data_IF_640146550242
#
_entry.id   IF_640146550242
#
_cell.length_a   1.000
_cell.length_b   1.000
_cell.length_c   1.000
_cell.angle_alpha   90.00
_cell.angle_beta   90.00
_cell.angle_gamma   90.00
#
_symmetry.space_group_name_H-M   'P 1'
#
loop_
_entity.id
_entity.type
_entity.pdbx_description
1 polymer ?
#
# COMPACT_ATOMS: atom_id res chain seq x y z
N UNK A 1 -28.23 17.64 -5.10
CA UNK A 1 -27.84 15.87 -4.77
C UNK A 1 -26.98 15.92 -6.20
N UNK A 2 -25.78 15.82 -5.24
CA UNK A 2 -24.36 15.29 -6.68
C UNK A 2 -24.67 13.98 -6.65
N UNK A 3 -25.01 13.75 -8.36
CA UNK A 3 -25.14 12.79 -8.60
C UNK A 3 -24.21 11.76 -8.37
N UNK A 4 -23.40 11.05 -7.18
CA UNK A 4 -22.01 10.57 -7.12
C UNK A 4 -22.86 9.16 -7.62
N UNK A 5 -22.34 8.23 -8.73
CA UNK A 5 -22.82 7.10 -8.68
C UNK A 5 -22.71 6.00 -7.76
N UNK A 6 -24.15 5.51 -7.66
CA UNK A 6 -24.59 4.49 -6.25
C UNK A 6 -23.88 3.40 -6.41
N UNK A 7 -22.31 2.85 -5.26
CA UNK A 7 -22.33 1.66 -5.55
C UNK A 7 -22.81 0.51 -5.99
N UNK A 8 -23.04 -0.34 -7.02
CA UNK A 8 -23.66 -1.39 -7.36
C UNK A 8 -23.03 -2.87 -6.63
N UNK A 9 -21.47 -3.10 -7.21
CA UNK A 9 -20.91 -3.89 -7.33
C UNK A 9 -19.93 -3.96 -6.01
N UNK A 10 -19.73 -4.56 -5.39
CA UNK A 10 -18.84 -4.22 -4.39
C UNK A 10 -17.84 -5.68 -4.04
N UNK A 11 -16.48 -5.47 -4.44
CA UNK A 11 -15.34 -6.49 -4.38
C UNK A 11 -14.75 -6.80 -3.46
N UNK A 12 -14.69 -8.03 -2.77
CA UNK A 12 -14.23 -8.12 -1.43
C UNK A 12 -13.00 -8.90 -1.87
N UNK A 13 -12.08 -8.70 -0.89
CA UNK A 13 -10.60 -8.55 -0.92
C UNK A 13 -10.10 -9.22 0.47
N UNK A 14 -9.76 -10.50 0.58
CA UNK A 14 -9.49 -11.07 1.71
C UNK A 14 -8.19 -11.20 2.12
N UNK A 15 -7.71 -11.16 3.38
CA UNK A 15 -6.13 -11.61 3.99
C UNK A 15 -6.30 -13.41 3.39
N UNK A 16 -4.96 -14.02 2.76
CA UNK A 16 -4.73 -15.17 2.57
C UNK A 16 -4.45 -16.24 3.39
N UNK A 17 -4.26 -15.62 4.63
CA UNK A 17 -4.44 -16.90 5.29
C UNK A 17 -5.16 -17.07 6.90
N UNK A 18 -5.33 -15.38 7.47
CA UNK A 18 -6.33 -15.52 8.56
C UNK A 18 -7.95 -15.46 8.13
N UNK A 19 -8.52 -16.45 9.24
CA UNK A 19 -9.97 -16.59 9.25
C UNK A 19 -11.06 -15.13 8.68
N UNK A 20 -11.59 -14.99 8.13
CA UNK A 20 -12.11 -13.79 8.15
C UNK A 20 -13.24 -13.83 7.46
N UNK A 21 -14.14 -15.57 7.55
CA UNK A 21 -15.47 -15.72 7.10
C UNK A 21 -16.41 -15.51 7.74
N UNK A 22 -16.69 -14.98 8.87
CA UNK A 22 -17.72 -13.98 9.89
C UNK A 22 -17.91 -12.53 9.56
N UNK A 23 -16.85 -12.05 8.65
CA UNK A 23 -16.79 -10.83 8.81
C UNK A 23 -17.26 -10.72 7.61
N UNK A 24 -16.91 -11.44 6.40
CA UNK A 24 -17.16 -11.73 5.00
C UNK A 24 -18.64 -11.87 5.02
N UNK A 25 -18.98 -12.75 5.99
CA UNK A 25 -20.48 -13.11 5.31
C UNK A 25 -21.51 -12.12 5.93
N UNK A 26 -20.96 -11.33 7.12
CA UNK A 26 -21.77 -9.92 7.47
C UNK A 26 -21.95 -9.14 6.41
N UNK A 27 -20.56 -8.55 5.44
CA UNK A 27 -20.25 -8.07 4.71
C UNK A 27 -21.33 -8.41 3.18
N UNK A 28 -21.43 -9.60 2.98
CA UNK A 28 -22.26 -9.99 1.60
C UNK A 28 -23.38 -9.92 1.99
N UNK A 29 -24.16 -9.74 3.64
CA UNK A 29 -25.56 -10.29 4.45
C UNK A 29 -25.81 -8.78 4.22
N UNK A 30 -24.55 -7.76 4.47
CA UNK A 30 -25.43 -6.47 4.86
C UNK A 30 -25.54 -5.80 3.49
N UNK A 31 -24.62 -5.94 2.01
CA UNK A 31 -24.76 -5.49 0.77
C UNK A 31 -25.96 -6.10 -0.12
N UNK A 32 -26.00 -7.48 0.46
CA UNK A 32 -27.43 -8.06 -0.07
C UNK A 32 -28.69 -7.43 0.33
N UNK A 33 -28.52 -6.75 1.35
CA UNK A 33 -30.19 -6.59 1.90
C UNK A 33 -30.11 -5.16 1.74
N UNK A 34 -28.99 -4.34 0.65
CA UNK A 34 -29.41 -2.95 0.32
C UNK A 34 -29.39 -3.18 -1.54
N UNK A 35 -29.29 -4.24 -1.75
CA UNK A 35 -29.35 -4.85 -3.61
C UNK A 35 -28.32 -4.69 -4.13
N UNK A 36 -27.18 -4.77 -3.18
CA UNK A 36 -25.84 -4.40 -4.04
C UNK A 36 -25.26 -6.40 -4.17
N UNK A 37 -24.40 -6.20 -5.23
CA UNK A 37 -23.73 -7.62 -5.42
C UNK A 37 -22.79 -7.82 -4.65
N UNK A 38 -22.30 -8.95 -4.24
CA UNK A 38 -20.53 -8.89 -3.47
C UNK A 38 -19.74 -9.73 -4.40
N UNK A 39 -18.64 -9.56 -5.16
CA UNK A 39 -17.84 -9.86 -6.32
C UNK A 39 -16.53 -10.61 -5.07
N UNK A 40 -16.07 -11.87 -5.37
CA UNK A 40 -14.93 -12.75 -4.83
C UNK A 40 -14.22 -12.65 -5.70
N UNK A 41 -13.03 -13.24 -5.95
CA UNK A 41 -12.15 -13.92 -6.38
C UNK A 41 -12.41 -15.13 -6.92
N UNK A 42 -12.52 -16.09 -7.48
CA UNK A 42 -12.73 -17.32 -8.00
C UNK A 42 -12.01 -18.33 -7.15
N UNK A 43 -10.44 -18.12 -7.12
CA UNK A 43 -10.25 -18.85 -5.73
C UNK A 43 -10.45 -18.41 -4.44
N UNK A 44 -11.26 -17.64 -3.58
CA UNK A 44 -11.65 -17.24 -2.82
C UNK A 44 -13.11 -17.98 -2.46
N UNK A 45 -13.99 -18.27 -3.10
CA UNK A 45 -15.35 -18.92 -3.58
C UNK A 45 -16.00 -19.65 -2.44
N UNK A 46 -14.79 -20.64 -1.50
CA UNK A 46 -15.65 -21.17 -0.63
C UNK A 46 -15.32 -20.49 0.59
N UNK A 47 -14.55 -19.65 0.75
CA UNK A 47 -14.42 -18.83 2.17
C UNK A 47 -15.66 -17.72 2.02
N UNK A 48 -16.42 -17.21 1.11
CA UNK A 48 -17.62 -16.41 1.12
C UNK A 48 -18.52 -17.03 0.32
N UNK A 49 -19.55 -17.22 1.46
CA UNK A 49 -20.91 -17.88 1.13
C UNK A 49 -21.55 -16.42 0.69
N UNK A 50 -22.68 -17.27 -0.55
CA UNK A 50 -23.18 -16.02 -0.99
C UNK A 50 -22.70 -14.65 -1.65
N UNK A 51 -21.22 -14.78 -2.25
CA UNK A 51 -20.82 -13.53 -2.90
C UNK A 51 -20.56 -14.65 -4.28
N UNK A 52 -20.64 -14.00 -5.24
CA UNK A 52 -20.26 -14.06 -6.55
C UNK A 52 -19.15 -14.40 -7.33
N UNK A 53 -18.39 -15.18 -7.38
CA UNK A 53 -17.16 -15.85 -8.25
C UNK A 53 -16.71 -15.36 -9.37
N UNK A 54 -15.62 -14.72 -9.14
CA UNK A 54 -15.39 -13.73 -10.83
C UNK A 54 -13.72 -14.42 -11.04
N UNK A 55 -13.27 -14.18 -12.37
CA UNK A 55 -11.72 -13.86 -12.26
C UNK A 55 -11.34 -12.36 -11.76
N UNK A 56 -9.86 -12.46 -11.62
CA UNK A 56 -9.41 -11.05 -10.89
C UNK A 56 -9.58 -9.72 -11.68
N UNK A 57 -9.16 -10.48 -13.49
CA UNK A 57 -9.51 -9.26 -14.34
C UNK A 57 -11.04 -8.53 -14.71
N UNK A 58 -11.69 -9.46 -14.21
CA UNK A 58 -13.47 -8.99 -14.07
C UNK A 58 -13.82 -8.55 -13.30
N UNK A 59 -13.17 -9.10 -11.83
CA UNK A 59 -13.33 -8.26 -10.40
C UNK A 59 -12.81 -6.84 -10.17
N UNK A 60 -11.94 -6.69 -11.05
CA UNK A 60 -11.13 -5.28 -10.86
C UNK A 60 -12.03 -4.58 -11.99
N UNK A 61 -12.31 -5.13 -13.29
CA UNK A 61 -13.18 -4.55 -13.91
C UNK A 61 -14.64 -4.23 -13.67
N UNK A 62 -15.55 -4.84 -13.26
CA UNK A 62 -16.89 -4.65 -12.38
C UNK A 62 -17.13 -4.12 -11.56
N UNK A 63 -15.93 -4.03 -10.54
CA UNK A 63 -16.29 -3.10 -9.65
C UNK A 63 -16.34 -1.76 -9.10
N UNK A 64 -17.48 -1.31 -8.39
CA UNK A 64 -17.55 -0.17 -8.23
C UNK A 64 -16.80 0.82 -6.90
N UNK A 65 -17.03 -0.43 -5.89
CA UNK A 65 -16.00 -0.55 -4.90
C UNK A 65 -15.59 -1.47 -4.20
N UNK A 66 -14.54 -1.70 -3.33
CA UNK A 66 -13.70 -2.62 -2.25
C UNK A 66 -13.62 -2.37 -1.03
N UNK A 67 -14.29 -3.89 -0.34
CA UNK A 67 -14.14 -3.79 0.88
C UNK A 67 -12.61 -4.52 0.99
N UNK A 68 -11.61 -4.85 1.83
CA UNK A 68 -10.32 -5.16 1.67
C UNK A 68 -10.53 -5.42 3.86
N UNK A 69 -10.44 -7.22 3.80
CA UNK A 69 -10.45 -7.51 4.54
C UNK A 69 -9.12 -8.19 5.69
N UNK A 70 -8.47 -7.66 6.40
CA UNK A 70 -7.08 -7.51 6.80
C UNK A 70 -6.36 -6.63 7.15
N UNK A 71 -5.27 -6.37 7.50
CA UNK A 71 -4.27 -5.18 7.33
C UNK A 71 -3.56 -4.66 6.17
N UNK A 72 -2.67 -3.54 6.20
CA UNK A 72 -2.10 -2.76 5.24
C UNK A 72 -1.59 -3.72 3.85
N UNK A 73 -1.16 -4.84 4.39
CA UNK A 73 -0.88 -5.62 3.21
C UNK A 73 -1.82 -6.33 1.87
N UNK A 74 -2.95 -6.64 2.74
CA UNK A 74 -4.22 -7.12 2.27
C UNK A 74 -4.99 -5.71 1.38
N UNK A 75 -4.80 -4.27 1.93
CA UNK A 75 -5.18 -2.90 1.67
C UNK A 75 -4.29 -2.75 -0.13
N UNK A 76 -2.89 -3.16 0.24
CA UNK A 76 -2.07 -2.82 -0.70
C UNK A 76 -2.22 -3.68 -1.91
N UNK A 77 -3.39 -5.32 -2.00
CA UNK A 77 -3.50 -5.41 -2.91
C UNK A 77 -4.68 -5.87 -2.96
N UNK A 78 -5.19 -5.20 -2.14
CA UNK A 78 -6.78 -4.37 -3.11
C UNK A 78 -6.32 -2.97 -3.67
N UNK A 79 -5.50 -2.38 -3.50
CA UNK A 79 -5.24 -1.01 -4.26
C UNK A 79 -4.77 -1.53 -5.73
N UNK A 80 -3.77 -2.47 -5.39
CA UNK A 80 -3.37 -3.05 -6.62
C UNK A 80 -4.05 -3.72 -7.84
N UNK A 81 -5.04 -4.38 -7.26
CA UNK A 81 -6.48 -4.98 -8.28
C UNK A 81 -7.08 -3.86 -8.86
N UNK A 82 -7.14 -2.64 -8.63
CA UNK A 82 -8.11 -1.79 -9.39
C UNK A 82 -7.24 -0.70 -9.84
N UNK A 83 -5.53 -1.13 -9.88
CA UNK A 83 -4.63 0.30 -9.81
C UNK A 83 -5.15 0.79 -11.64
N UNK A 84 -5.33 0.10 -12.45
CA UNK A 84 -5.71 0.45 -13.85
C UNK A 84 -7.08 0.92 -13.75
N UNK A 85 -8.37 1.28 -13.01
CA UNK A 85 -9.33 1.36 -12.64
C UNK A 85 -9.47 1.75 -11.48
N UNK A 86 -8.79 2.85 -10.88
CA UNK A 86 -9.27 3.26 -9.47
C UNK A 86 -10.52 3.64 -8.67
N UNK A 87 -11.23 2.79 -7.88
CA UNK A 87 -12.17 2.50 -7.24
C UNK A 87 -11.82 2.89 -5.96
N UNK A 88 -13.22 3.57 -4.94
CA UNK A 88 -12.84 3.55 -3.89
C UNK A 88 -12.58 2.13 -3.21
N UNK A 89 -11.68 2.24 -1.82
CA UNK A 89 -11.25 1.01 -1.28
C UNK A 89 -11.71 1.35 0.31
N UNK A 90 -11.90 0.72 0.54
CA UNK A 90 -12.35 0.35 2.14
C UNK A 90 -11.65 -0.44 3.00
N UNK A 91 -11.18 -0.33 3.97
CA UNK A 91 -10.01 -0.95 4.85
C UNK A 91 -10.65 -1.64 6.46
N UNK A 92 -10.51 -3.09 6.08
CA UNK A 92 -11.26 -3.25 8.08
C UNK A 92 -10.39 -4.22 8.31
N UNK A 93 -9.83 -3.79 9.35
CA UNK A 93 -8.47 -4.28 10.02
C UNK A 93 -9.10 -5.07 11.08
N UNK A 94 -8.79 -6.90 10.98
CA UNK A 94 -8.83 -8.43 11.81
C UNK A 94 -7.61 -8.11 12.67
N UNK A 95 -6.63 -6.85 12.86
CA UNK A 95 -5.75 -7.07 14.51
C UNK A 95 -5.06 -5.76 14.47
N UNK A 96 -4.10 -5.43 14.76
CA UNK A 96 -3.24 -4.29 14.89
C UNK A 96 -3.50 -3.07 13.65
N UNK A 97 -3.99 -2.33 13.92
CA UNK A 97 -4.40 -1.35 12.93
C UNK A 97 -3.09 -0.51 12.38
N UNK A 98 -3.25 -0.39 10.86
CA UNK A 98 -2.51 0.06 10.26
C UNK A 98 -2.34 1.05 9.53
N UNK A 99 -1.22 1.68 8.77
CA UNK A 99 -1.51 3.18 8.14
C UNK A 99 -2.64 3.48 7.26
N UNK A 100 -3.48 1.86 6.25
CA UNK A 100 -4.05 2.43 5.46
C UNK A 100 -5.77 1.78 5.72
N UNK A 101 -6.16 0.96 6.84
CA UNK A 101 -6.76 0.15 7.39
C UNK A 101 -7.21 1.33 8.33
N UNK A 102 -8.79 1.44 8.26
CA UNK A 102 -9.48 2.06 9.04
C UNK A 102 -10.40 1.59 10.32
N UNK A 103 -11.05 0.80 9.70
CA UNK A 103 -12.14 0.45 10.47
C UNK A 103 -12.41 -0.77 10.97
N UNK A 104 -12.79 -0.96 12.09
CA UNK A 104 -12.53 -2.28 12.90
C UNK A 104 -14.13 -2.92 12.67
N UNK A 105 -13.97 -4.29 13.00
CA UNK A 105 -14.90 -4.85 12.88
C UNK A 105 -16.72 -5.03 13.26
N UNK A 106 -16.07 -4.08 14.24
CA UNK A 106 -17.71 -3.79 15.49
C UNK A 106 -18.45 -2.59 14.73
N UNK A 107 -17.55 -1.49 14.02
CA UNK A 107 -17.50 -0.67 13.10
C UNK A 107 -18.56 -0.62 11.78
N UNK A 108 -18.44 -2.48 11.11
CA UNK A 108 -18.76 -2.49 9.93
C UNK A 108 -19.88 -2.08 9.41
N UNK A 109 -20.84 -2.24 9.58
CA UNK A 109 -21.97 -1.62 9.61
C UNK A 109 -22.23 -0.46 8.94
N UNK A 110 -22.08 0.39 10.09
CA UNK A 110 -21.92 1.61 9.64
C UNK A 110 -20.90 2.14 8.40
N UNK A 111 -20.21 1.78 8.39
CA UNK A 111 -18.76 1.98 7.41
C UNK A 111 -19.33 1.58 6.24
N UNK A 112 -19.74 0.46 6.08
CA UNK A 112 -20.50 -0.34 5.00
C UNK A 112 -21.58 0.74 4.12
N UNK A 113 -22.45 1.14 5.00
CA UNK A 113 -23.72 1.76 4.51
C UNK A 113 -23.20 2.77 4.28
N UNK A 114 -22.58 3.88 4.91
CA UNK A 114 -21.37 4.52 4.29
C UNK A 114 -20.40 4.77 3.19
N UNK A 115 -19.88 3.62 2.62
CA UNK A 115 -18.95 3.34 1.42
C UNK A 115 -20.73 3.22 0.09
N UNK A 116 -21.40 2.36 0.46
CA UNK A 116 -22.38 2.34 -0.21
C UNK A 116 -23.59 3.35 -0.67
N UNK A 117 -23.97 4.77 0.57
CA UNK A 117 -23.99 6.05 0.26
C UNK A 117 -23.23 6.81 -0.46
N UNK A 118 -22.25 6.51 -0.46
CA UNK A 118 -21.03 7.55 -0.92
C UNK A 118 -20.80 8.26 0.33
N UNK A 119 -20.74 8.28 1.11
CA UNK A 119 -20.88 9.27 2.57
C UNK A 119 -19.36 9.15 3.06
N UNK A 120 -18.07 9.51 2.28
CA UNK A 120 -16.73 9.38 2.79
C UNK A 120 -16.15 10.34 1.35
N UNK A 121 -14.94 10.65 2.75
CA UNK A 121 -13.64 11.10 1.68
C UNK A 121 -12.97 10.01 0.75
N UNK A 122 -12.33 10.36 -0.45
CA UNK A 122 -11.38 10.10 -1.02
C UNK A 122 -10.03 10.06 -0.94
N UNK A 123 -8.82 9.42 -0.37
CA UNK A 123 -7.71 10.17 -0.23
C UNK A 123 -6.93 9.26 -1.04
N UNK A 124 -6.25 9.95 -2.31
CA UNK A 124 -5.51 9.27 -3.56
C UNK A 124 -4.42 9.26 -2.87
N UNK A 125 -4.32 8.04 -3.81
CA UNK A 125 -2.84 7.13 -3.38
C UNK A 125 -1.94 7.10 -4.20
N UNK A 126 -0.67 7.35 -4.82
CA UNK A 126 0.04 7.47 -6.09
C UNK A 126 0.53 6.04 -5.32
N UNK A 127 1.30 5.69 -7.08
CA UNK A 127 1.79 3.78 -6.89
C UNK A 127 2.81 4.09 -8.32
N UNK A 128 3.98 3.23 -7.84
CA UNK A 128 5.31 3.14 -8.98
C UNK A 128 4.29 2.43 -9.77
N UNK A 129 4.49 2.49 -11.63
CA UNK A 129 4.63 1.45 -12.37
C UNK A 129 6.27 0.86 -12.61
N UNK A 130 6.20 0.01 -12.82
CA UNK A 130 7.20 -0.87 -12.80
C UNK A 130 7.44 -1.40 -14.35
N UNK A 131 8.16 -1.42 -15.08
CA UNK A 131 8.42 -2.02 -16.17
C UNK A 131 9.92 -2.95 -16.40
N UNK A 132 9.88 -4.11 -16.76
CA UNK A 132 11.00 -5.11 -16.88
C UNK A 132 10.70 -5.87 -17.66
N UNK A 133 11.40 -5.62 -19.10
CA UNK A 133 11.26 -6.46 -20.44
C UNK A 133 9.78 -6.37 -20.63
N UNK A 134 9.34 -7.57 -20.43
CA UNK A 134 7.77 -8.09 -20.48
C UNK A 134 6.55 -7.87 -19.18
N UNK A 135 7.74 -7.79 -17.98
CA UNK A 135 7.34 -8.13 -16.41
C UNK A 135 6.78 -6.39 -16.47
N UNK A 136 5.39 -6.28 -15.70
CA UNK A 136 4.57 -5.04 -16.00
C UNK A 136 4.23 -5.35 -14.22
N UNK A 137 4.79 -4.41 -13.33
CA UNK A 137 4.32 -4.40 -11.98
C UNK A 137 3.93 -3.37 -11.32
N UNK A 138 3.22 -3.17 -9.95
CA UNK A 138 2.64 -1.68 -9.60
C UNK A 138 2.95 -1.76 -8.01
N UNK A 139 3.58 -0.61 -7.29
CA UNK A 139 4.00 -1.00 -6.01
C UNK A 139 3.36 0.47 -5.46
N UNK A 140 2.75 0.23 -4.13
CA UNK A 140 1.84 1.51 -3.81
C UNK A 140 3.02 2.06 -2.34
N UNK A 141 3.66 1.13 -2.09
CA UNK A 141 5.08 1.37 -0.86
C UNK A 141 5.94 1.09 -1.85
N UNK A 142 6.64 0.64 -2.49
CA UNK A 142 8.07 0.09 -3.01
C UNK A 142 8.03 -1.02 -4.07
N UNK A 143 9.51 -0.74 -4.89
CA UNK A 143 9.53 -1.94 -5.69
C UNK A 143 11.42 -2.23 -4.52
N UNK A 144 11.47 -3.11 -4.69
CA UNK A 144 12.93 -3.77 -4.24
C UNK A 144 13.34 -4.06 -5.42
N UNK A 145 14.68 -4.32 -5.53
CA UNK A 145 15.59 -5.02 -6.39
C UNK A 145 17.05 -5.28 -5.43
N UNK A 146 16.86 -6.53 -5.00
CA UNK A 146 17.87 -7.25 -3.82
C UNK A 146 18.10 -8.45 -4.50
N UNK A 147 19.45 -9.00 -3.74
CA UNK A 147 20.60 -9.60 -4.48
C UNK A 147 20.40 -11.19 -3.71
N UNK A 148 20.07 -12.55 -4.16
CA UNK A 148 20.00 -13.47 -3.48
C UNK A 148 20.96 -13.68 -2.53
N UNK A 149 21.28 -14.55 -1.45
CA UNK A 149 22.14 -14.62 -0.48
C UNK A 149 22.99 -15.60 -1.44
N UNK A 150 24.56 -15.19 -0.93
CA UNK A 150 25.86 -15.44 -1.82
C UNK A 150 25.91 -15.26 -3.11
N UNK A 151 24.85 -14.61 -4.12
CA UNK A 151 25.09 -14.55 -5.49
C UNK A 151 24.85 -12.52 -5.94
N UNK A 152 26.46 -11.86 -5.79
CA UNK A 152 26.98 -11.05 -6.41
C UNK A 152 26.10 -9.99 -5.70
N UNK A 153 25.42 -8.58 -6.48
CA UNK A 153 25.38 -7.41 -5.85
C UNK A 153 24.35 -6.80 -6.70
N UNK A 154 23.87 -5.86 -6.19
CA UNK A 154 22.96 -4.97 -6.94
C UNK A 154 24.19 -3.60 -7.83
N UNK A 155 24.16 -4.15 -8.61
CA UNK A 155 25.02 -3.36 -10.05
C UNK A 155 24.31 -2.51 -10.81
N UNK A 156 23.96 -1.01 -10.64
CA UNK A 156 22.82 -0.66 -11.61
C UNK A 156 23.13 1.04 -12.06
N UNK A 157 23.28 1.27 -13.20
CA UNK A 157 23.14 2.78 -13.33
C UNK A 157 21.70 3.25 -13.31
N UNK A 158 21.75 4.98 -12.97
CA UNK A 158 20.63 5.41 -12.62
C UNK A 158 20.69 5.98 -13.08
N UNK A 159 19.46 6.38 -14.73
CA UNK A 159 19.49 7.77 -15.53
C UNK A 159 17.69 8.24 -14.45
N UNK A 160 17.77 9.65 -14.75
CA UNK A 160 16.58 10.44 -14.16
C UNK A 160 16.29 11.37 -15.33
N UNK A 161 14.95 10.99 -15.82
CA UNK A 161 14.08 11.95 -16.98
C UNK A 161 15.52 11.83 -18.17
N UNK A 162 16.00 10.50 -18.04
CA UNK A 162 16.43 10.63 -19.54
C UNK A 162 18.06 10.91 -19.22
N UNK A 163 18.79 11.94 -18.42
CA UNK A 163 19.76 11.93 -18.01
C UNK A 163 20.15 10.86 -17.02
N UNK A 164 21.45 10.41 -17.39
CA UNK A 164 22.69 9.39 -16.21
C UNK A 164 22.65 10.11 -14.95
N UNK A 165 22.61 9.73 -13.68
CA UNK A 165 23.04 10.36 -12.35
C UNK A 165 24.21 9.83 -12.01
N UNK A 166 24.50 8.96 -12.22
CA UNK A 166 25.31 7.81 -11.77
C UNK A 166 24.95 6.39 -11.53
N UNK A 167 25.75 5.86 -10.56
CA UNK A 167 25.35 4.01 -10.24
C UNK A 167 25.22 3.69 -8.91
N UNK A 168 24.99 2.92 -8.55
CA UNK A 168 24.42 1.70 -7.66
C UNK A 168 25.57 0.78 -7.42
N UNK A 169 26.35 0.36 -6.66
CA UNK A 169 26.77 -0.91 -5.92
C UNK A 169 26.16 -1.19 -4.50
N UNK A 170 25.46 -2.11 -3.98
CA UNK A 170 24.43 -2.83 -3.19
C UNK A 170 24.26 -3.36 -2.66
N UNK A 171 23.66 -4.05 -1.45
CA UNK A 171 23.07 -5.51 -1.42
C UNK A 171 21.62 -5.35 -1.60
N UNK A 172 20.89 -3.94 -1.77
CA UNK A 172 19.45 -3.83 -2.61
C UNK A 172 19.06 -2.56 -2.82
N UNK A 173 18.35 -2.02 -3.72
CA UNK A 173 18.04 -1.09 -4.39
C UNK A 173 16.29 -0.88 -3.71
N UNK A 174 15.77 0.06 -2.82
CA UNK A 174 14.74 0.49 -2.95
C UNK A 174 14.27 1.71 -3.39
N UNK A 175 13.12 1.67 -4.10
CA UNK A 175 12.46 2.67 -5.27
C UNK A 175 11.26 3.15 -4.09
N UNK A 176 11.02 3.79 -2.93
CA UNK A 176 9.58 3.87 -2.50
C UNK A 176 8.88 5.36 -3.52
N UNK A 177 7.42 5.37 -3.21
CA UNK A 177 6.59 6.07 -3.35
C UNK A 177 7.18 7.59 -1.91
N UNK A 178 6.23 8.39 -1.70
CA UNK A 178 6.18 9.14 -0.49
C UNK A 178 5.61 8.54 0.84
N UNK A 179 4.58 8.09 0.26
CA UNK A 179 3.72 7.02 1.17
C UNK A 179 4.10 5.75 1.34
N UNK A 180 4.63 4.97 0.73
CA UNK A 180 6.21 3.75 1.09
C UNK A 180 7.04 4.30 1.98
N UNK A 181 7.58 5.45 2.01
CA UNK A 181 9.06 5.86 2.60
C UNK A 181 9.05 5.48 4.16
N UNK A 182 7.91 4.84 4.93
CA UNK A 182 7.92 4.13 6.06
C UNK A 182 7.85 3.22 6.00
N UNK A 183 7.84 2.49 4.76
CA UNK A 183 8.53 1.09 4.55
C UNK A 183 9.52 0.41 5.00
N UNK A 184 9.84 -0.33 3.74
CA UNK A 184 10.75 -0.84 3.62
C UNK A 184 11.93 0.11 2.99
N UNK A 185 11.96 1.17 2.56
CA UNK A 185 12.97 2.38 2.12
C UNK A 185 13.38 2.93 3.83
N UNK A 186 13.06 3.06 4.58
CA UNK A 186 12.97 3.78 6.02
C UNK A 186 14.03 2.13 6.58
N UNK A 187 13.75 1.08 6.47
CA UNK A 187 14.31 0.05 7.05
C UNK A 187 15.79 -0.08 6.46
N UNK A 188 15.54 0.86 4.98
CA UNK A 188 16.93 1.07 4.64
C UNK A 188 17.68 2.10 4.50
N UNK A 189 16.99 2.85 5.39
CA UNK A 189 18.04 3.97 5.79
C UNK A 189 17.54 5.03 5.19
N UNK A 190 15.97 5.26 4.54
CA UNK A 190 15.89 6.33 3.32
C UNK A 190 14.93 7.28 4.63
N UNK A 191 15.04 8.07 4.13
CA UNK A 191 14.20 9.48 4.85
C UNK A 191 12.27 9.53 4.45
N UNK A 192 11.78 9.55 5.54
CA UNK A 192 10.33 9.69 6.00
C UNK A 192 10.01 10.72 5.31
N UNK A 193 9.32 10.73 3.96
CA UNK A 193 8.78 11.68 3.05
C UNK A 193 7.20 12.14 3.87
N UNK A 194 6.95 12.96 3.77
CA UNK A 194 5.22 13.11 3.86
C UNK A 194 4.42 13.05 2.70
N UNK A 195 3.26 12.23 3.34
CA UNK A 195 2.49 11.38 2.02
C UNK A 195 1.87 12.82 0.68
N UNK A 196 1.87 13.64 1.40
CA UNK A 196 2.03 14.75 0.85
C UNK A 196 2.54 15.49 -0.55
N UNK A 197 3.76 14.80 -0.23
CA UNK A 197 4.84 15.33 -1.12
C UNK A 197 5.14 14.30 -2.38
N UNK A 198 4.68 14.81 -3.84
CA UNK A 198 4.75 14.22 -4.34
C UNK A 198 6.09 13.54 -4.75
N UNK A 199 7.03 12.71 -4.20
CA UNK A 199 7.89 12.30 -5.01
C UNK A 199 8.04 10.77 -4.36
N UNK A 200 9.76 10.65 -5.33
CA UNK A 200 10.30 9.25 -5.01
C UNK A 200 11.52 9.40 -4.28
N UNK A 201 11.53 8.11 -3.87
CA UNK A 201 12.52 7.50 -2.87
C UNK A 201 13.91 6.97 -3.24
N UNK A 202 14.41 7.01 -3.59
CA UNK A 202 15.72 6.00 -4.03
C UNK A 202 16.28 5.38 -2.62
N UNK A 203 16.59 4.27 -2.41
CA UNK A 203 17.46 4.04 -0.88
C UNK A 203 18.43 3.40 -1.30
N UNK A 204 19.58 3.12 -1.61
CA UNK A 204 20.44 1.81 -1.27
C UNK A 204 20.66 1.10 -0.09
N UNK A 205 20.61 0.13 0.13
CA UNK A 205 20.75 -0.68 0.96
C UNK A 205 22.40 -1.35 1.12
N UNK A 206 23.10 -1.03 2.10
CA UNK A 206 24.58 -1.42 2.27
C UNK A 206 25.40 -1.06 1.34
N UNK A 207 24.99 0.36 0.85
CA UNK A 207 26.19 0.71 -0.29
C UNK A 207 27.35 -0.08 0.09
N UNK A 208 28.36 -0.32 -1.08
CA UNK A 208 29.92 -0.36 -1.48
C UNK A 208 30.59 0.90 -1.76
N UNK A 209 29.82 0.88 -2.92
CA UNK A 209 30.20 2.26 -3.78
C UNK A 209 29.02 2.85 -4.83
N UNK A 210 29.45 4.06 -5.40
CA UNK A 210 28.32 5.14 -6.19
C UNK A 210 27.48 5.79 -5.32
N UNK A 211 26.40 5.29 -5.65
CA UNK A 211 25.75 6.93 -4.99
C UNK A 211 25.50 5.98 -3.35
N UNK A 212 25.55 6.53 -2.34
CA UNK A 212 25.62 6.11 -1.15
C UNK A 212 24.59 6.68 -0.31
N UNK A 213 24.00 7.61 -0.54
CA UNK A 213 22.65 8.48 0.48
C UNK A 213 21.36 8.01 -0.52
N UNK A 214 20.22 8.28 0.18
CA UNK A 214 18.89 8.26 -0.51
C UNK A 214 19.00 9.60 -1.10
N UNK A 215 18.50 9.62 -2.04
CA UNK A 215 17.32 10.59 -2.78
C UNK A 215 16.01 10.63 -3.13
N UNK A 216 15.40 11.83 -3.33
CA UNK A 216 14.40 12.25 -3.06
C UNK A 216 14.29 12.88 -4.35
N UNK A 217 13.24 12.48 -5.49
CA UNK A 217 13.22 12.58 -6.51
C UNK A 217 11.71 13.41 -7.09
N UNK A 218 11.35 14.25 -8.06
CA UNK A 218 9.83 14.03 -8.02
C UNK A 218 9.35 13.14 -8.34
N UNK A 219 8.17 13.42 -8.17
CA UNK A 219 7.09 12.07 -8.80
C UNK A 219 6.59 12.46 -10.19
N UNK A 220 7.26 13.35 -11.07
CA UNK A 220 6.95 13.77 -12.55
C UNK A 220 8.36 13.22 -13.39
N UNK A 221 9.05 12.51 -12.49
CA UNK A 221 10.50 12.21 -13.30
C UNK A 221 9.92 10.56 -13.27
N UNK A 222 10.92 10.27 -14.69
CA UNK A 222 10.91 8.64 -14.76
C UNK A 222 12.36 7.89 -14.57
N UNK A 223 12.10 7.00 -14.17
CA UNK A 223 13.83 6.06 -13.23
C UNK A 223 13.82 5.01 -14.55
N UNK A 224 15.00 5.33 -14.87
CA UNK A 224 15.37 3.57 -15.72
C UNK A 224 16.90 3.22 -15.02
N UNK A 225 16.61 1.93 -13.56
CA UNK A 225 17.54 1.51 -13.85
C UNK A 225 18.48 0.16 -15.12
N UNK A 226 19.56 0.90 -14.88
CA UNK A 226 20.15 -0.42 -16.41
C UNK A 226 21.31 -1.61 -15.48
N UNK A 227 21.03 -2.65 -15.53
CA UNK A 227 21.72 -3.41 -14.80
C UNK A 227 23.18 -3.96 -15.63
N UNK A 228 24.27 -3.66 -14.88
CA UNK A 228 25.38 -3.86 -15.18
C UNK A 228 25.75 -5.02 -15.37
N UNK A 229 27.00 -5.34 -16.19
CA UNK A 229 27.67 -6.57 -16.61
C UNK A 229 27.97 -7.28 -15.22
N UNK A 230 28.50 -6.63 -13.79
CA UNK A 230 29.06 -7.22 -12.54
C UNK A 230 27.54 -7.41 -11.32
N UNK A 231 26.30 -6.69 -12.24
CA UNK A 231 24.88 -7.54 -11.53
C UNK A 231 25.11 -9.11 -11.63
N UNK A 232 24.55 -9.24 -10.05
CA UNK A 232 24.07 -10.67 -10.14
C UNK A 232 22.48 -11.56 -10.42
N UNK A 233 22.58 -11.95 -10.67
CA UNK A 233 20.57 -12.52 -10.80
C UNK A 233 19.89 -11.41 -9.53
N UNK A 234 18.39 -10.70 -9.52
CA UNK A 234 18.04 -9.93 -8.60
C UNK A 234 16.89 -10.73 -8.05
N UNK A 235 16.59 -10.79 -7.36
CA UNK A 235 14.88 -10.28 -7.16
C UNK A 235 13.98 -9.26 -7.23
N UNK A 236 13.03 -8.90 -7.85
CA UNK A 236 12.54 -7.72 -8.36
C UNK A 236 11.14 -8.16 -7.55
N UNK A 237 11.12 -7.37 -6.38
CA UNK A 237 9.93 -7.53 -5.51
C UNK A 237 8.87 -6.42 -6.19
N UNK A 238 7.80 -6.09 -5.79
CA UNK A 238 6.65 -4.95 -5.09
C UNK A 238 6.02 -4.72 -3.99
N UNK A 239 5.62 -4.50 -3.39
CA UNK A 239 5.20 -4.70 -1.79
C UNK A 239 5.55 -5.68 -1.53
N UNK A 240 6.68 -5.99 -1.45
CA UNK A 240 7.51 -6.86 -0.77
C UNK A 240 6.48 -8.60 -1.53
N UNK A 241 5.95 -8.71 -2.46
CA UNK A 241 5.69 -9.63 -3.34
C UNK A 241 6.68 -9.71 -4.55
N UNK A 242 6.63 -11.19 -4.60
CA UNK A 242 7.83 -11.22 -6.10
C UNK A 242 7.52 -11.16 -7.65
N UNK A 243 8.08 -10.21 -8.48
CA UNK A 243 7.18 -10.40 -9.40
C UNK A 243 8.29 -11.20 -10.64
N UNK A 244 9.73 -11.90 -10.23
CA UNK A 244 10.56 -12.73 -10.31
C UNK A 244 12.14 -12.52 -10.50
N UNK A 245 13.26 -12.56 -11.17
CA UNK A 245 14.22 -12.16 -11.22
C UNK A 245 14.77 -10.81 -12.48
N UNK A 246 15.83 -10.22 -12.04
CA UNK A 246 16.42 -9.03 -13.30
C UNK A 246 17.90 -9.34 -13.43
N UNK A 247 18.70 -9.55 -14.59
CA UNK A 247 19.90 -9.76 -14.16
C UNK A 247 20.71 -9.08 -15.33
N UNK A 248 22.09 -9.10 -15.46
CA UNK A 248 23.01 -8.41 -16.37
C UNK A 248 21.96 -7.66 -17.86
N UNK A 249 22.41 -6.62 -18.26
CA UNK A 249 21.64 -5.57 -19.16
C UNK A 249 20.29 -5.85 -19.13
N UNK A 250 19.24 -6.03 -18.20
CA UNK A 250 17.92 -5.81 -18.03
C UNK A 250 18.46 -4.52 -18.06
N UNK A 251 16.72 -3.73 -17.84
CA UNK A 251 16.47 -2.41 -18.01
C UNK A 251 14.99 -2.36 -16.84
N UNK A 252 15.23 -1.76 -16.09
CA UNK A 252 13.99 -1.27 -15.09
C UNK A 252 13.92 0.28 -15.53
N UNK A 253 12.26 -0.06 -15.31
CA UNK A 253 11.75 1.55 -15.82
C UNK A 253 10.69 1.55 -14.80
N UNK A 254 10.52 3.10 -14.21
CA UNK A 254 9.86 2.68 -12.90
C UNK A 254 9.16 4.67 -13.28
N UNK A 255 8.02 4.69 -13.29
CA UNK A 255 7.27 6.04 -13.16
C UNK A 255 6.20 5.51 -12.38
N UNK A 256 5.84 7.03 -11.52
CA UNK A 256 4.83 7.46 -10.58
C UNK A 256 3.58 7.58 -11.41
N UNK A 257 2.68 6.85 -10.88
CA UNK A 257 1.02 7.19 -11.69
C UNK A 257 0.28 7.76 -10.31
N UNK A 258 0.05 9.31 -10.52
CA UNK A 258 -0.98 9.86 -9.46
C UNK A 258 -2.21 9.01 -9.38
N UNK A 259 -2.81 9.36 -8.30
CA UNK A 259 -4.01 8.49 -7.75
C UNK A 259 -4.66 7.47 -8.47
N UNK A 260 -3.54 6.16 -8.00
CA UNK A 260 -3.82 4.70 -8.87
C UNK A 260 -4.34 3.94 -7.87
N UNK A 261 -4.68 4.95 -6.60
CA UNK A 261 -5.89 4.34 -5.75
C UNK A 261 -6.45 5.09 -4.62
N UNK A 262 -7.49 4.88 -4.36
CA UNK A 262 -8.00 5.87 -3.59
C UNK A 262 -9.02 4.83 -2.45
N UNK A 263 -8.58 5.78 -1.16
CA UNK A 263 -8.76 4.96 -0.38
C UNK A 263 -9.90 5.92 0.46
N UNK A 264 -10.65 5.37 0.85
CA UNK A 264 -11.86 5.49 1.94
C UNK A 264 -11.52 5.85 3.30
N UNK A 265 -11.86 7.36 3.11
CA UNK A 265 -11.38 7.89 4.95
C UNK A 265 -13.33 8.17 5.43
N UNK A 266 -13.62 7.28 6.20
CA UNK A 266 -14.66 8.33 7.06
C UNK A 266 -14.49 8.91 7.85
N UNK A 267 -13.49 8.90 8.57
CA UNK A 267 -13.34 10.72 9.07
C UNK A 267 -11.73 11.15 9.12
N UNK A 268 -11.30 12.03 8.34
CA UNK A 268 -9.93 11.82 8.03
C UNK A 268 -9.33 12.38 9.03
N UNK A 269 -9.77 13.45 9.84
CA UNK A 269 -9.46 13.60 11.14
C UNK A 269 -8.35 13.53 12.03
N UNK A 270 -9.47 11.95 12.60
CA UNK A 270 -9.35 10.70 13.46
C UNK A 270 -7.95 10.03 12.35
N UNK A 271 -8.29 9.73 11.35
CA UNK A 271 -7.22 9.03 10.71
C UNK A 271 -5.32 10.25 10.63
N UNK A 272 -5.56 11.44 10.76
CA UNK A 272 -4.77 12.26 10.31
C UNK A 272 -4.02 12.13 11.68
N UNK A 273 -4.57 12.17 13.16
CA UNK A 273 -3.96 12.39 14.12
C UNK A 273 -3.30 10.57 14.14
N UNK A 274 -4.40 9.72 14.40
CA UNK A 274 -3.68 8.49 14.16
C UNK A 274 -2.49 8.27 13.56
N UNK A 275 -2.25 8.45 11.67
CA UNK A 275 -1.23 8.61 11.35
C UNK A 275 -0.08 9.45 11.71
N UNK A 276 0.05 10.75 12.41
CA UNK A 276 0.76 10.89 12.89
C UNK A 276 1.61 10.23 14.43
N UNK A 277 0.86 9.67 15.04
CA UNK A 277 0.95 8.39 15.78
C UNK A 277 1.77 7.51 15.75
N UNK A 278 1.71 6.91 14.38
CA UNK A 278 2.42 5.75 14.07
C UNK A 278 3.44 6.14 13.45
N UNK A 279 4.00 7.57 12.70
CA UNK A 279 5.38 7.71 12.82
C UNK A 279 6.08 7.87 13.82
N UNK A 280 5.23 8.82 14.90
CA UNK A 280 6.36 8.69 15.70
C UNK A 280 6.95 7.15 16.62
N UNK A 281 6.09 5.98 16.19
CA UNK A 281 6.85 4.90 16.86
C UNK A 281 7.56 4.39 15.55
N UNK A 282 7.98 5.28 14.72
CA UNK A 282 8.94 5.08 13.88
C UNK A 282 10.69 5.96 14.54
N UNK A 283 10.44 5.96 15.41
CA UNK A 283 11.64 6.75 16.00
C UNK A 283 11.70 7.76 16.13
N UNK A 284 10.60 8.68 15.97
CA UNK A 284 9.92 9.73 15.95
C UNK A 284 9.51 10.08 17.65
N UNK A 285 10.78 10.97 18.53
CA UNK A 285 10.23 11.61 19.41
C UNK A 285 8.37 11.89 19.56
N UNK A 286 8.06 11.40 20.81
CA UNK A 286 6.62 11.75 20.70
C UNK A 286 6.80 12.53 21.81
N UNK A 287 5.88 13.68 22.41
CA UNK A 287 5.62 14.38 23.31
C UNK A 287 4.51 13.88 24.02
N UNK A 288 4.80 14.09 25.55
CA UNK A 288 4.61 13.68 26.70
C UNK A 288 2.60 13.93 26.26
N UNK A 289 2.52 14.28 25.98
CA UNK A 289 0.75 14.73 25.45
C UNK A 289 0.78 13.97 24.43
N UNK A 290 1.24 13.48 23.25
CA UNK A 290 0.66 12.27 21.92
C UNK A 290 1.10 11.19 22.59
N UNK A 291 2.12 10.98 23.91
CA UNK A 291 2.08 9.45 24.38
C UNK A 291 0.86 8.75 25.20
N UNK A 292 0.20 9.99 25.80
CA UNK A 292 -0.97 10.02 26.30
C UNK A 292 -2.27 9.70 25.82
N UNK A 293 -2.21 10.23 24.15
CA UNK A 293 -3.60 9.92 23.14
C UNK A 293 -3.37 8.35 22.84
N UNK A 294 -1.67 7.76 22.94
CA UNK A 294 -1.84 6.46 22.76
C UNK A 294 -2.89 5.44 23.91
N UNK A 295 -2.63 6.04 24.60
CA UNK A 295 -3.23 4.47 25.70
C UNK A 295 -4.53 4.67 25.43
N UNK A 296 -5.28 3.31 25.82
CA UNK A 296 -6.71 3.28 25.51
C UNK A 296 -7.24 3.85 26.52
N UNK A 297 -8.72 4.45 26.40
CA UNK A 297 -9.67 5.56 27.21
C UNK A 297 -9.23 5.00 28.68
N UNK A 298 -9.99 3.43 28.97
CA UNK A 298 -9.61 3.18 30.27
C UNK A 298 -8.91 3.52 30.85
N UNK A 299 -7.26 3.13 30.53
CA UNK A 299 -6.14 3.24 30.99
C UNK A 299 -6.00 4.99 31.01
N UNK A 300 -6.17 5.62 30.19
CA UNK A 300 -6.07 7.38 30.73
C UNK A 300 -6.86 7.96 31.47
N UNK A 301 -8.01 7.46 31.55
CA UNK A 301 -9.18 7.24 32.94
C UNK A 301 -8.67 7.11 34.14
N UNK A 302 -7.61 6.04 33.87
CA UNK A 302 -6.70 5.59 35.56
C UNK A 302 -5.80 6.68 35.81
N UNK A 303 -4.97 6.88 35.00
CA UNK A 303 -4.04 7.92 35.32
C UNK A 303 -4.43 9.11 35.60
N UNK A 304 -5.07 9.95 34.80
CA UNK A 304 -6.36 10.94 35.39
C UNK A 304 -6.29 10.95 36.87
N UNK A 305 -7.31 9.77 36.90
CA UNK A 305 -7.80 9.37 38.83
C UNK A 305 -6.73 9.41 39.63
N UNK A 306 -5.21 9.38 39.19
CA UNK A 306 -4.06 9.17 39.94
C UNK A 306 -3.11 10.50 40.03
N UNK A 307 -3.50 11.08 39.24
CA UNK A 307 -2.74 12.84 39.14
C UNK A 307 -3.68 13.67 39.71
N UNK A 308 -5.09 13.82 40.08
CA UNK A 308 -5.59 14.37 41.08
C UNK A 308 -5.67 13.92 42.46
#
# INVERSE_FOLDING_TARGET
>A
MDGSPRVARVALVLHPRNDVTEVAERVVGLANAQGVEVLVRALDAGRVPGAVPVGSDELAAEADGVVSLGGDGTMLGALRLVADKPVPVLGVHLGNLGFLVEVHPSELDSALARLLDGDFVEEPHSALRITAGERRAVAFNDLALARHPGRGTVDATLAVSGLRYGYYRCDALVVATAAGSSAYSYAAGGPLVSPSVGGIVVTPSAPMSGISRPLVLSEADTLQLELNPRCGALALEADGIGHGEVGPGDRVEIAVQAAAGRVVRLDPDVHAQRSRVKLSLLDLPLLPEQLRELLPGEVRERLEARSG
#
